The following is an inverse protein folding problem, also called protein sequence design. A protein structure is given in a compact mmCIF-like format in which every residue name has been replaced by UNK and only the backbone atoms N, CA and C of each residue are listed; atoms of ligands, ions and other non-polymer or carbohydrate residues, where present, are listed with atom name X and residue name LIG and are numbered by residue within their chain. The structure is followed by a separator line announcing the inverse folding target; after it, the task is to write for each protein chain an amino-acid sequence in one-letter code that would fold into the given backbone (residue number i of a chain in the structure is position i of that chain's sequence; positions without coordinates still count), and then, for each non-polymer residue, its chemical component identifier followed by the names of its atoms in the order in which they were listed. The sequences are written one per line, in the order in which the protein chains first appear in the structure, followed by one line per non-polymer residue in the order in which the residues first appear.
data_IF_566012771551
#
_entry.id   IF_566012771551
#
_cell.length_a   1.000
_cell.length_b   1.000
_cell.length_c   1.000
_cell.angle_alpha   90.00
_cell.angle_beta   90.00
_cell.angle_gamma   90.00
#
_symmetry.space_group_name_H-M   'P 1'
#
loop_
_entity.id
_entity.type
_entity.pdbx_description
1 polymer ?
#
# COMPACT_ATOMS: atom_id res chain seq x y z
N UNK A 1 0.35 -15.21 -3.36
CA UNK A 1 -0.24 -16.71 -2.64
C UNK A 1 -0.03 -16.50 -1.71
N UNK A 2 -0.95 -16.64 -0.21
CA UNK A 2 -0.38 -16.24 1.08
C UNK A 2 0.67 -17.45 1.86
N UNK A 3 0.45 -18.63 1.41
CA UNK A 3 2.12 -19.59 1.56
C UNK A 3 2.11 -20.37 0.79
N UNK A 4 3.70 -20.57 0.30
CA UNK A 4 4.08 -21.46 -0.61
C UNK A 4 4.46 -23.36 0.14
N UNK A 5 3.98 -23.26 1.90
CA UNK A 5 3.99 -24.62 2.40
C UNK A 5 2.34 -25.17 2.70
N UNK A 6 2.84 -26.35 2.01
CA UNK A 6 1.33 -27.13 1.62
C UNK A 6 0.88 -27.62 3.04
N UNK A 7 1.55 -27.10 4.08
CA UNK A 7 0.81 -27.88 5.44
C UNK A 7 -0.14 -26.89 6.42
N UNK A 8 0.11 -25.24 5.53
CA UNK A 8 -0.81 -24.27 6.32
C UNK A 8 -2.27 -24.17 5.29
N UNK A 9 -3.30 -24.06 6.58
CA UNK A 9 -4.73 -24.36 6.40
C UNK A 9 -5.28 -23.55 5.43
N UNK A 10 -5.25 -23.77 4.37
CA UNK A 10 -6.35 -22.54 3.45
C UNK A 10 -7.62 -21.98 4.33
N UNK A 11 -7.72 -20.76 4.02
CA UNK A 11 -8.84 -20.31 4.42
C UNK A 11 -9.70 -19.14 3.95
N UNK A 12 -10.72 -18.85 4.22
CA UNK A 12 -11.81 -18.06 2.91
C UNK A 12 -11.62 -16.93 4.18
N UNK A 13 -11.57 -15.36 3.13
CA UNK A 13 -11.83 -14.40 3.52
C UNK A 13 -13.24 -14.15 3.63
N UNK A 14 -14.16 -13.94 4.48
CA UNK A 14 -15.62 -13.37 4.74
C UNK A 14 -15.43 -11.98 3.69
N UNK A 15 -16.95 -12.07 3.51
CA UNK A 15 -17.47 -10.82 2.94
C UNK A 15 -17.19 -9.63 3.61
N UNK A 16 -17.16 -8.31 2.89
CA UNK A 16 -16.43 -7.31 3.18
C UNK A 16 -14.86 -7.08 4.15
N UNK A 17 -14.52 -8.42 3.86
CA UNK A 17 -12.79 -8.43 4.80
C UNK A 17 -11.73 -8.38 3.48
N UNK A 18 -10.98 -8.12 3.82
CA UNK A 18 -9.36 -8.13 3.00
C UNK A 18 -8.63 -8.68 3.88
N UNK A 19 -7.38 -9.06 3.14
CA UNK A 19 -5.88 -9.87 3.92
C UNK A 19 -4.90 -8.25 3.00
N UNK A 20 -4.49 -8.09 4.46
CA UNK A 20 -3.17 -7.26 4.00
C UNK A 20 -1.91 -7.93 4.57
N UNK A 21 -0.90 -7.56 3.60
CA UNK A 21 0.40 -7.95 3.43
C UNK A 21 1.58 -7.01 3.25
N UNK A 22 2.61 -7.18 4.04
CA UNK A 22 3.23 -6.16 4.44
C UNK A 22 4.72 -6.76 3.18
N UNK A 23 4.75 -5.47 1.95
CA UNK A 23 5.63 -6.28 1.04
C UNK A 23 7.20 -6.46 1.35
N UNK A 24 7.76 -5.71 2.07
CA UNK A 24 9.10 -5.49 2.92
C UNK A 24 9.00 -7.65 3.30
N UNK A 25 9.58 -8.42 2.53
CA UNK A 25 10.22 -9.73 2.77
C UNK A 25 11.32 -9.76 3.95
N UNK A 26 12.13 -8.90 4.09
CA UNK A 26 13.43 -8.45 5.05
C UNK A 26 12.48 -8.15 6.77
N UNK A 27 11.38 -8.03 6.97
CA UNK A 27 10.85 -7.76 8.28
C UNK A 27 10.17 -9.49 8.79
N UNK A 28 10.69 -10.23 9.68
CA UNK A 28 10.47 -11.13 10.19
C UNK A 28 8.91 -11.14 10.49
N UNK A 29 7.78 -12.41 10.09
CA UNK A 29 6.83 -12.60 10.26
C UNK A 29 6.00 -12.22 11.72
N UNK A 30 7.18 -12.31 13.01
CA UNK A 30 6.59 -12.12 14.50
C UNK A 30 6.65 -10.53 14.56
N UNK A 31 7.20 -9.78 13.86
CA UNK A 31 7.21 -8.50 14.03
C UNK A 31 6.51 -7.73 13.03
N UNK A 32 6.25 -8.42 11.66
CA UNK A 32 5.68 -8.15 10.26
C UNK A 32 3.08 -7.18 11.30
N UNK A 33 3.19 -5.27 11.67
CA UNK A 33 2.23 -5.26 11.41
C UNK A 33 1.45 -5.24 10.07
N UNK A 34 0.40 -6.86 9.92
CA UNK A 34 -0.16 -7.27 8.71
C UNK A 34 -0.70 -8.66 8.76
N UNK A 35 -1.90 -8.65 8.05
CA UNK A 35 -2.70 -9.92 8.51
C UNK A 35 -2.63 -10.71 9.02
N UNK A 36 -1.06 -11.46 8.35
CA UNK A 36 -0.06 -12.81 9.17
C UNK A 36 -0.38 -12.61 10.45
N UNK A 37 -0.57 -11.63 11.40
CA UNK A 37 -0.29 -11.53 12.86
C UNK A 37 -1.79 -11.18 13.44
N UNK A 38 -2.36 -10.14 12.76
CA UNK A 38 -3.72 -9.93 13.16
C UNK A 38 -5.16 -10.56 12.59
N UNK A 39 -4.93 -11.00 11.41
CA UNK A 39 -5.77 -11.28 10.96
C UNK A 39 -6.57 -10.69 10.12
N UNK A 40 -8.04 -11.11 8.97
CA UNK A 40 -8.47 -9.93 8.16
C UNK A 40 -8.93 -9.55 8.62
N UNK A 41 -8.88 -7.82 7.94
CA UNK A 41 -9.37 -6.32 8.13
C UNK A 41 -10.84 -6.59 7.33
N UNK A 42 -11.73 -5.87 8.29
CA UNK A 42 -13.00 -5.19 7.41
C UNK A 42 -12.34 -3.99 6.35
N UNK A 43 -13.21 -4.18 5.28
CA UNK A 43 -13.13 -2.86 4.12
C UNK A 43 -13.20 -1.95 4.34
N UNK A 44 -14.58 -1.96 5.39
CA UNK A 44 -14.75 -0.05 5.74
C UNK A 44 -13.40 0.84 6.92
N UNK A 45 -12.58 -0.54 7.40
CA UNK A 45 -11.04 0.44 8.45
C UNK A 45 -10.14 0.91 6.77
N UNK A 46 -10.90 0.72 5.17
CA UNK A 46 -9.89 1.12 4.65
C UNK A 46 -10.24 2.71 4.41
N UNK A 47 -9.04 3.26 4.67
CA UNK A 47 -9.24 4.58 4.54
C UNK A 47 -9.54 5.21 2.93
N UNK A 48 -8.48 4.72 1.94
CA UNK A 48 -8.24 5.12 0.75
C UNK A 48 -6.91 3.99 0.22
N UNK A 49 -6.41 4.99 -0.94
CA UNK A 49 -5.18 3.87 -1.87
C UNK A 49 -4.52 4.52 -2.14
N UNK A 50 -3.29 4.45 -1.83
CA UNK A 50 -2.14 5.35 -2.21
C UNK A 50 -1.34 4.78 -3.54
N UNK A 51 -1.61 5.96 -4.47
CA UNK A 51 -1.30 5.62 -5.94
C UNK A 51 -0.44 6.89 -6.37
N UNK A 52 0.71 7.56 -5.69
CA UNK A 52 1.53 8.05 -5.70
C UNK A 52 2.74 7.86 -4.60
N UNK A 53 3.82 8.03 -4.60
CA UNK A 53 5.21 7.79 -3.85
C UNK A 53 5.72 9.24 -4.11
N UNK A 54 6.27 10.23 -3.20
CA UNK A 54 7.22 10.95 -3.45
C UNK A 54 8.16 10.98 -1.83
N UNK A 55 9.32 10.81 -2.36
CA UNK A 55 10.48 10.57 -0.88
C UNK A 55 11.50 11.92 -1.46
N UNK A 56 11.86 12.23 -2.36
CA UNK A 56 12.93 13.10 -2.63
C UNK A 56 12.42 14.01 -4.08
N UNK A 57 12.59 14.71 -4.74
CA UNK A 57 11.96 15.93 -5.63
C UNK A 57 12.68 15.03 -6.81
N UNK A 58 13.59 13.93 -6.87
CA UNK A 58 14.38 12.49 -7.86
C UNK A 58 13.71 11.64 -7.92
N UNK A 59 13.36 11.07 -6.69
CA UNK A 59 12.58 9.93 -5.98
C UNK A 59 11.68 10.03 -5.52
N UNK A 60 10.55 9.84 -7.03
CA UNK A 60 8.81 10.07 -6.50
C UNK A 60 8.64 9.35 -8.36
N UNK A 61 7.21 8.79 -8.18
CA UNK A 61 6.33 8.27 -8.89
C UNK A 61 5.41 7.66 -8.81
N UNK A 62 4.62 7.12 -9.82
CA UNK A 62 3.22 6.10 -9.37
C UNK A 62 3.82 4.58 -8.57
N UNK A 63 2.77 4.49 -7.39
CA UNK A 63 2.62 3.26 -6.50
C UNK A 63 2.89 2.21 -7.69
N UNK A 64 3.49 1.32 -7.65
CA UNK A 64 3.45 -0.19 -8.15
C UNK A 64 2.36 -0.94 -7.55
N UNK A 65 1.46 -0.95 -8.15
CA UNK A 65 0.20 -1.99 -7.79
C UNK A 65 -0.46 -2.70 -9.23
N UNK A 66 -1.46 -3.59 -9.39
CA UNK A 66 -1.79 -4.17 -9.96
C UNK A 66 -2.14 -3.11 -11.29
N UNK A 67 -1.82 -3.82 -12.46
CA UNK A 67 -1.25 -3.40 -13.91
C UNK A 67 -3.50 -2.45 -13.72
N UNK A 68 -4.52 -3.12 -13.45
CA UNK A 68 -6.10 -2.65 -14.10
C UNK A 68 -6.25 -1.94 -12.67
N UNK A 69 -5.39 -1.43 -11.14
CA UNK A 69 -5.46 -0.44 -10.74
C UNK A 69 -4.50 0.56 -10.95
N UNK A 70 -3.16 0.56 -11.58
CA UNK A 70 -2.35 1.37 -12.91
C UNK A 70 -2.96 1.95 -13.34
N UNK A 71 -3.74 1.48 -14.54
CA UNK A 71 -4.61 1.68 -15.38
C UNK A 71 -5.79 2.63 -15.06
N UNK A 72 -6.32 2.54 -13.45
CA UNK A 72 -7.82 2.95 -13.30
C UNK A 72 -6.97 4.53 -12.44
N UNK A 73 -6.23 4.64 -12.09
CA UNK A 73 -5.40 5.74 -11.04
C UNK A 73 -4.47 6.71 -12.06
N UNK A 74 -4.50 6.24 -13.42
CA UNK A 74 -3.54 7.04 -14.43
C UNK A 74 -4.35 8.28 -14.72
N UNK A 75 -5.71 8.27 -14.97
CA UNK A 75 -6.35 9.85 -15.10
C UNK A 75 -6.33 10.71 -13.93
N UNK A 76 -6.38 9.69 -12.48
CA UNK A 76 -6.57 10.73 -11.61
C UNK A 76 -5.14 11.02 -11.02
N UNK A 77 -4.36 10.28 -11.18
CA UNK A 77 -2.71 11.37 -11.20
C UNK A 77 -2.41 12.10 -11.94
N UNK A 78 -2.90 11.87 -13.10
CA UNK A 78 -2.94 12.97 -14.47
C UNK A 78 -3.21 14.47 -14.25
N UNK A 79 -4.53 14.63 -13.38
CA UNK A 79 -5.33 15.45 -13.45
C UNK A 79 -4.71 16.77 -11.75
N UNK A 80 -4.81 15.08 -10.63
CA UNK A 80 -5.25 16.35 -9.18
C UNK A 80 -3.20 16.12 -8.95
N UNK A 81 -2.07 15.32 -9.56
CA UNK A 81 -0.64 15.63 -8.85
C UNK A 81 -0.24 17.21 -9.01
N UNK A 82 0.01 17.92 -8.13
CA UNK A 82 0.78 19.03 -8.14
C UNK A 82 1.80 18.58 -7.37
N UNK A 83 3.04 18.26 -7.76
CA UNK A 83 4.12 18.17 -7.49
C UNK A 83 5.22 18.98 -7.21
N UNK A 84 5.27 20.11 -7.06
CA UNK A 84 4.99 21.82 -6.62
C UNK A 84 4.52 21.81 -5.12
N UNK A 85 3.60 21.05 -4.92
CA UNK A 85 2.67 21.72 -3.83
C UNK A 85 3.55 20.62 -3.04
N UNK A 86 3.35 19.29 -3.20
CA UNK A 86 3.83 18.10 -2.37
C UNK A 86 5.31 18.19 -2.29
N UNK A 87 6.58 18.75 -2.93
CA UNK A 87 7.83 19.14 -2.47
C UNK A 87 7.96 20.22 -1.33
N UNK A 88 7.00 21.00 -1.54
CA UNK A 88 6.50 22.21 -0.68
C UNK A 88 6.23 21.84 0.95
N UNK A 89 5.41 20.86 0.79
CA UNK A 89 5.08 20.64 1.49
C UNK A 89 6.16 19.30 2.68
N UNK A 90 6.55 18.79 1.62
CA UNK A 90 7.76 17.72 2.60
C UNK A 90 8.67 18.50 3.14
N UNK A 91 9.20 19.31 2.53
CA UNK A 91 10.46 20.18 2.65
C UNK A 91 10.39 21.03 3.76
N UNK A 92 9.13 21.06 4.31
CA UNK A 92 8.32 21.57 5.61
C UNK A 92 8.55 21.07 6.83
N UNK A 93 7.95 19.82 6.72
CA UNK A 93 8.64 18.89 7.45
C UNK A 93 9.57 18.27 7.86
N UNK A 94 10.66 18.47 6.93
CA UNK A 94 12.32 18.40 7.07
C UNK A 94 12.97 19.45 7.71
N UNK A 95 12.11 20.56 7.72
CA UNK A 95 13.28 21.78 8.34
C UNK A 95 12.67 21.88 10.11
N UNK A 96 11.88 21.10 10.69
CA UNK A 96 11.50 20.81 12.01
C UNK A 96 12.44 19.84 12.93
#
# INVERSE_FOLDING_TARGET
MVSTDEKDEPFVLARDQCWLQLDNQSVSPKVTGDSRVFGPVPIHSICGRVIYSLRTSVDHGPVQDSRSAMEQDSPVVAVELDLQALVNIANKWLKK
#
